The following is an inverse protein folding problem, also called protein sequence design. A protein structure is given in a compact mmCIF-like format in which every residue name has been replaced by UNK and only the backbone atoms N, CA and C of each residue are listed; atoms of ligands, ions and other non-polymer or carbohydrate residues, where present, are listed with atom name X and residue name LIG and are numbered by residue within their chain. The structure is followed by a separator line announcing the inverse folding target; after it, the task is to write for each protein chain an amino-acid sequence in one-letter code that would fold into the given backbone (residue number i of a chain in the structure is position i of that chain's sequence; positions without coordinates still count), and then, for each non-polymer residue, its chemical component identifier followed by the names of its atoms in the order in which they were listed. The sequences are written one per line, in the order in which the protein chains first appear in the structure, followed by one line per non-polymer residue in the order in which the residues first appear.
data_IF_201298854331
#
_entry.id   IF_201298854331
#
_cell.length_a   1.000
_cell.length_b   1.000
_cell.length_c   1.000
_cell.angle_alpha   90.00
_cell.angle_beta   90.00
_cell.angle_gamma   90.00
#
_symmetry.space_group_name_H-M   'P 1'
#
loop_
_entity.id
_entity.type
_entity.pdbx_description
1 polymer ?
#
# COMPACT_ATOMS: atom_id res chain seq x y z
N UNK A 1 46.13 -9.64 -10.86
CA UNK A 1 45.49 -9.21 -10.12
C UNK A 1 44.81 -8.24 -10.57
N UNK A 2 44.40 -7.58 -12.01
CA UNK A 2 43.44 -6.77 -12.19
C UNK A 2 41.98 -7.36 -12.40
N UNK A 3 42.00 -8.40 -12.91
CA UNK A 3 40.96 -8.79 -13.25
C UNK A 3 40.03 -9.74 -11.60
N UNK A 4 41.14 -9.42 -10.64
CA UNK A 4 39.97 -9.67 -9.20
C UNK A 4 39.53 -8.56 -8.99
N UNK A 5 40.64 -7.66 -9.07
CA UNK A 5 39.25 -6.24 -8.76
C UNK A 5 38.27 -5.87 -9.23
N UNK A 6 38.47 -6.32 -11.10
CA UNK A 6 37.01 -6.19 -11.77
C UNK A 6 35.68 -6.87 -11.55
N UNK A 7 36.41 -8.19 -11.17
CA UNK A 7 35.05 -9.02 -10.91
C UNK A 7 34.38 -8.65 -9.58
N UNK A 8 34.99 -7.91 -7.94
CA UNK A 8 35.01 -7.38 -7.04
C UNK A 8 34.15 -6.16 -7.39
N UNK A 9 34.15 -5.83 -8.34
CA UNK A 9 33.38 -4.17 -8.51
C UNK A 9 32.02 -4.64 -9.53
N UNK A 10 32.58 -5.94 -10.23
CA UNK A 10 30.69 -6.32 -10.77
C UNK A 10 29.83 -6.58 -9.50
N UNK A 11 30.51 -7.83 -8.91
CA UNK A 11 29.91 -8.34 -8.04
C UNK A 11 28.85 -7.49 -6.67
N UNK A 12 30.18 -6.08 -6.28
CA UNK A 12 29.22 -4.80 -5.44
C UNK A 12 28.60 -4.21 -6.39
N UNK A 13 28.50 -4.16 -7.68
CA UNK A 13 27.16 -3.29 -8.26
C UNK A 13 26.21 -4.29 -8.72
N UNK A 14 26.47 -5.27 -8.87
CA UNK A 14 25.30 -6.37 -8.59
C UNK A 14 23.87 -5.90 -7.57
N UNK A 15 24.81 -6.63 -6.53
CA UNK A 15 24.46 -6.19 -4.74
C UNK A 15 23.45 -4.96 -4.78
N UNK A 16 24.16 -3.51 -5.25
CA UNK A 16 23.86 -2.38 -5.54
C UNK A 16 22.73 -2.50 -6.17
N UNK A 17 22.76 -3.33 -7.34
CA UNK A 17 21.33 -3.05 -8.15
C UNK A 17 20.08 -3.95 -7.44
N UNK A 18 20.69 -4.92 -6.81
CA UNK A 18 19.49 -5.84 -6.15
C UNK A 18 18.83 -5.15 -5.06
N UNK A 19 19.61 -4.47 -4.51
CA UNK A 19 19.46 -3.56 -3.04
C UNK A 19 18.89 -2.46 -2.93
N UNK A 20 19.21 -1.42 -4.59
CA UNK A 20 18.13 -0.97 -4.73
C UNK A 20 16.42 -1.09 -5.70
N UNK A 21 16.51 -1.94 -5.98
CA UNK A 21 15.44 -3.28 -6.55
C UNK A 21 14.56 -3.08 -5.48
N UNK A 22 14.45 -3.94 -4.57
CA UNK A 22 13.70 -4.32 -3.46
C UNK A 22 13.72 -3.17 -2.65
N UNK A 23 14.49 -1.90 -2.32
CA UNK A 23 13.93 -0.86 -1.88
C UNK A 23 12.99 -0.06 -2.81
N UNK A 24 12.85 0.18 -4.20
CA UNK A 24 12.09 0.47 -5.05
C UNK A 24 10.82 0.42 -4.66
N UNK A 25 11.29 -1.45 -4.80
CA UNK A 25 9.89 -2.26 -4.81
C UNK A 25 9.02 -1.81 -3.78
N UNK A 26 9.30 -1.55 -2.31
CA UNK A 26 9.14 -1.50 -1.06
C UNK A 26 8.36 -0.01 -1.16
N UNK A 27 8.91 0.78 -1.69
CA UNK A 27 8.43 2.14 -1.83
C UNK A 27 7.35 2.42 -2.60
N UNK A 28 7.47 1.54 -3.76
CA UNK A 28 5.91 1.30 -4.45
C UNK A 28 5.04 0.97 -4.09
N UNK A 29 5.31 -0.38 -3.07
CA UNK A 29 3.91 -0.52 -2.54
C UNK A 29 3.19 0.18 -0.98
N UNK A 30 4.37 0.97 -0.42
CA UNK A 30 4.10 2.04 0.38
C UNK A 30 2.99 2.93 -0.07
N UNK A 31 3.88 3.55 -1.14
CA UNK A 31 3.22 4.97 -2.04
C UNK A 31 1.57 4.46 -2.29
N UNK A 32 1.51 3.09 -2.86
CA UNK A 32 0.49 2.31 -3.37
C UNK A 32 -0.81 2.49 -2.25
N UNK A 33 -0.29 1.69 -1.30
CA UNK A 33 -1.17 1.85 0.20
C UNK A 33 -1.43 3.23 0.59
N UNK A 34 -0.67 4.12 0.72
CA UNK A 34 -0.99 5.92 0.77
C UNK A 34 -1.70 6.13 -0.14
N UNK A 35 -1.77 6.34 -0.99
CA UNK A 35 -2.98 6.76 -2.02
C UNK A 35 -4.21 5.88 -1.47
N UNK A 36 -4.34 4.74 -1.97
CA UNK A 36 -5.61 4.20 -1.66
C UNK A 36 -5.89 4.81 0.15
N UNK A 37 -5.23 4.72 0.87
CA UNK A 37 -5.81 5.31 2.38
C UNK A 37 -6.02 6.95 2.41
N UNK A 38 -5.50 7.90 1.02
CA UNK A 38 -5.64 9.58 0.91
C UNK A 38 -7.04 9.24 0.22
N UNK A 39 -7.43 8.34 -0.86
CA UNK A 39 -8.30 8.21 -1.77
C UNK A 39 -9.68 7.73 -0.73
N UNK A 40 -9.60 6.64 0.76
CA UNK A 40 -10.58 6.67 0.73
C UNK A 40 -10.94 7.37 2.26
N UNK A 41 -10.22 7.92 2.95
CA UNK A 41 -10.04 9.22 3.73
C UNK A 41 -11.19 10.49 3.35
N UNK A 42 -10.34 10.80 2.08
CA UNK A 42 -11.24 11.77 1.09
C UNK A 42 -12.74 11.66 0.93
N UNK A 43 -12.87 10.47 0.78
CA UNK A 43 -14.55 9.74 0.48
C UNK A 43 -14.71 9.84 1.67
N UNK A 44 -14.71 9.35 2.72
CA UNK A 44 -15.05 9.31 4.03
C UNK A 44 -15.45 10.93 4.84
N UNK A 45 -14.95 11.97 4.70
CA UNK A 45 -14.57 13.14 5.07
C UNK A 45 -15.06 14.12 3.82
N UNK A 46 -15.72 13.33 2.53
CA UNK A 46 -16.49 14.60 2.12
C UNK A 46 -18.04 15.15 2.31
N UNK A 47 -17.63 16.50 2.01
CA UNK A 47 -18.75 17.05 2.89
C UNK A 47 -19.70 17.83 1.58
N UNK A 48 -20.92 18.12 1.62
CA UNK A 48 -22.10 19.04 1.23
C UNK A 48 -21.06 20.34 0.71
N UNK A 49 -22.30 21.17 -0.28
CA UNK A 49 -21.64 22.97 -0.17
C UNK A 49 -22.07 23.45 1.20
N UNK A 50 -22.86 22.84 1.44
CA UNK A 50 -23.44 23.74 3.01
C UNK A 50 -22.03 23.00 4.20
N UNK A 51 -21.34 22.18 3.91
CA UNK A 51 -20.53 21.45 4.96
C UNK A 51 -20.72 20.23 5.84
N UNK A 52 -22.09 19.70 5.32
CA UNK A 52 -23.07 18.52 5.89
C UNK A 52 -21.80 17.50 5.20
N UNK A 53 -21.86 16.21 6.55
CA UNK A 53 -21.06 14.69 5.69
C UNK A 53 -21.97 14.55 4.98
N UNK A 54 -21.83 13.63 3.07
CA UNK A 54 -21.91 12.91 2.59
C UNK A 54 -22.26 11.68 2.95
N UNK A 55 -23.86 11.44 3.36
CA UNK A 55 -23.95 10.02 4.16
C UNK A 55 -23.59 8.92 2.85
N UNK A 56 -24.13 8.99 1.98
CA UNK A 56 -23.77 7.77 1.05
C UNK A 56 -22.50 7.14 1.00
N UNK A 57 -20.77 8.07 1.27
CA UNK A 57 -19.79 7.15 1.19
C UNK A 57 -19.65 6.54 2.44
N UNK A 58 -20.31 7.24 3.65
CA UNK A 58 -19.78 6.81 5.16
C UNK A 58 -20.58 5.55 4.95
N UNK A 59 -21.85 5.38 4.59
CA UNK A 59 -22.71 4.32 4.88
C UNK A 59 -22.25 3.18 3.86
N UNK A 60 -21.83 3.19 2.88
CA UNK A 60 -21.20 2.19 1.94
C UNK A 60 -19.65 1.94 2.48
N UNK A 61 -18.77 3.00 3.00
CA UNK A 61 -18.17 2.17 3.99
C UNK A 61 -18.25 1.26 4.93
N UNK A 62 -18.81 1.55 6.11
CA UNK A 62 -19.83 1.02 7.37
C UNK A 62 -20.14 -0.28 6.54
N UNK A 63 -20.90 -0.41 5.46
CA UNK A 63 -21.29 -1.63 5.13
C UNK A 63 -20.16 -2.83 4.52
N UNK A 64 -18.99 -2.15 3.92
CA UNK A 64 -18.06 -2.71 3.65
C UNK A 64 -17.45 -3.01 4.34
N UNK A 65 -17.42 -2.33 5.58
CA UNK A 65 -16.46 -3.19 7.12
C UNK A 65 -17.19 -4.17 7.69
N UNK A 66 -18.86 -4.12 7.68
CA UNK A 66 -19.18 -4.88 8.16
C UNK A 66 -19.03 -6.84 7.35
N UNK A 67 -19.13 -6.44 5.78
CA UNK A 67 -19.22 -7.55 5.29
C UNK A 67 -17.59 -8.09 5.64
N UNK A 68 -16.70 -7.03 5.75
CA UNK A 68 -15.11 -7.70 5.96
C UNK A 68 -14.85 -8.28 7.34
N UNK A 69 -15.74 -7.62 8.26
CA UNK A 69 -15.70 -8.51 9.56
C UNK A 69 -16.81 -9.80 9.99
N UNK A 70 -17.48 -9.78 8.88
CA UNK A 70 -18.37 -11.08 8.73
C UNK A 70 -17.64 -12.55 7.53
N UNK A 71 -17.14 -11.97 6.82
CA UNK A 71 -16.31 -12.79 5.93
C UNK A 71 -14.51 -13.51 7.19
N UNK A 72 -14.62 -12.81 8.09
CA UNK A 72 -13.24 -12.90 9.09
C UNK A 72 -13.57 -14.00 9.92
N UNK A 73 -15.20 -14.11 10.18
CA UNK A 73 -15.81 -14.88 10.94
C UNK A 73 -15.66 -16.33 10.72
N UNK A 74 -16.21 -16.63 9.41
CA UNK A 74 -15.84 -17.84 8.30
C UNK A 74 -14.95 -18.58 8.64
N UNK A 75 -13.61 -18.05 8.42
CA UNK A 75 -12.49 -18.74 8.33
C UNK A 75 -11.50 -18.71 9.82
N UNK A 76 -12.50 -18.54 11.20
CA UNK A 76 -12.15 -18.94 12.14
C UNK A 76 -12.66 -20.21 12.92
N UNK A 77 -13.30 -21.03 11.89
CA UNK A 77 -14.14 -22.31 12.03
C UNK A 77 -13.71 -23.61 11.40
N UNK A 78 -12.68 -23.45 10.64
CA UNK A 78 -11.85 -24.38 9.50
C UNK A 78 -10.52 -24.69 10.03
#
# INVERSE_FOLDING_TARGET
MEEVYMQKREEMEKVRKEREATIKAKKEAKEEAEARRKIARGNMMRKTRHGQPVMKYRIEHLLESIKKSAGNDGSRTA
#
